data_IF_057492290750
#
_entry.id   IF_057492290750
#
_cell.length_a   1.000
_cell.length_b   1.000
_cell.length_c   1.000
_cell.angle_alpha   90.00
_cell.angle_beta   90.00
_cell.angle_gamma   90.00
#
_symmetry.space_group_name_H-M   'P 1'
#
loop_
_entity.id
_entity.type
_entity.pdbx_description
1 polymer ?
#
# COMPACT_ATOMS: atom_id res chain seq x y z
N UNK A 1 -15.57 4.48 11.86
CA UNK A 1 -15.93 2.97 12.05
C UNK A 1 -17.14 2.42 10.93
N UNK A 2 -18.51 3.70 10.06
CA UNK A 2 -19.34 3.16 9.46
C UNK A 2 -18.90 2.97 8.05
N UNK A 3 -18.05 4.67 7.58
CA UNK A 3 -17.72 4.38 6.13
C UNK A 3 -16.49 3.48 6.20
N UNK A 4 -15.57 3.08 6.99
CA UNK A 4 -14.51 2.55 7.06
C UNK A 4 -15.31 0.74 6.53
N UNK A 5 -16.52 0.65 7.16
CA UNK A 5 -16.78 -0.66 7.09
C UNK A 5 -17.93 -0.67 5.42
N UNK A 6 -18.05 0.42 5.02
CA UNK A 6 -18.67 0.41 4.20
C UNK A 6 -17.76 0.50 2.53
N UNK A 7 -16.90 1.10 3.00
CA UNK A 7 -15.63 1.33 1.64
C UNK A 7 -14.88 -0.05 1.28
N UNK A 8 -14.48 -1.05 2.91
CA UNK A 8 -14.03 -2.28 2.43
C UNK A 8 -15.35 -3.63 2.09
N UNK A 9 -16.30 -3.08 2.35
CA UNK A 9 -17.59 -3.75 1.72
C UNK A 9 -17.54 -3.74 0.18
N UNK A 10 -17.73 -2.37 -0.09
CA UNK A 10 -17.11 -1.95 -1.83
C UNK A 10 -16.14 -2.59 -2.38
N UNK A 11 -14.80 -2.44 -2.00
CA UNK A 11 -13.94 -2.91 -1.78
C UNK A 11 -13.66 -4.65 -2.39
N UNK A 12 -14.37 -5.36 -1.60
CA UNK A 12 -14.52 -7.01 -1.77
C UNK A 12 -15.38 -7.57 -2.22
N UNK A 13 -16.92 -6.02 -2.73
CA UNK A 13 -17.59 -6.63 -3.55
C UNK A 13 -17.25 -6.41 -5.03
N UNK A 14 -16.23 -4.98 -5.37
CA UNK A 14 -15.71 -5.14 -6.75
C UNK A 14 -14.40 -6.02 -7.35
N UNK A 15 -13.85 -7.01 -6.02
CA UNK A 15 -12.82 -7.73 -5.98
C UNK A 15 -13.90 -8.90 -7.08
N UNK A 16 -15.14 -9.08 -6.56
CA UNK A 16 -15.31 -10.74 -6.90
C UNK A 16 -16.23 -10.43 -8.12
N UNK A 17 -16.29 -9.47 -8.95
CA UNK A 17 -16.80 -9.48 -10.21
C UNK A 17 -15.70 -9.51 -11.70
N UNK A 18 -15.94 -10.81 -11.81
CA UNK A 18 -14.69 -10.97 -12.97
C UNK A 18 -14.58 -9.99 -14.39
N UNK A 19 -15.39 -9.51 -14.74
CA UNK A 19 -15.96 -9.02 -15.76
C UNK A 19 -15.71 -7.61 -15.91
N UNK A 20 -14.97 -7.41 -15.04
CA UNK A 20 -14.11 -5.78 -14.96
C UNK A 20 -12.70 -5.80 -15.08
N UNK A 21 -12.05 -6.78 -15.85
CA UNK A 21 -10.59 -7.29 -15.45
C UNK A 21 -8.94 -6.01 -15.42
N UNK A 22 -9.79 -5.35 -16.42
CA UNK A 22 -9.06 -4.46 -16.84
C UNK A 22 -9.49 -2.52 -16.43
N UNK A 23 -10.19 -3.02 -16.02
CA UNK A 23 -11.07 -1.20 -15.53
C UNK A 23 -11.91 -1.10 -13.98
N UNK A 24 -10.96 -2.32 -13.61
CA UNK A 24 -11.16 -2.43 -11.95
C UNK A 24 -10.02 -1.46 -11.36
N UNK A 25 -8.59 -1.56 -12.12
CA UNK A 25 -7.96 -1.17 -11.13
C UNK A 25 -7.16 0.42 -10.59
N UNK A 26 -8.30 1.37 -11.39
CA UNK A 26 -8.73 2.83 -10.97
C UNK A 26 -9.30 2.77 -9.79
N UNK A 27 -10.79 2.06 -9.39
CA UNK A 27 -11.62 2.78 -8.86
C UNK A 27 -11.16 2.34 -7.05
N UNK A 28 -10.60 0.41 -7.45
CA UNK A 28 -10.34 -0.29 -6.31
C UNK A 28 -8.64 0.56 -5.98
N UNK A 29 -8.05 1.42 -6.78
CA UNK A 29 -7.02 2.62 -6.14
C UNK A 29 -7.49 3.32 -5.41
N UNK A 30 -8.74 3.98 -6.05
CA UNK A 30 -9.53 5.21 -5.03
C UNK A 30 -10.20 5.01 -3.96
N UNK A 31 -11.43 3.79 -4.01
CA UNK A 31 -11.57 2.87 -2.48
C UNK A 31 -10.51 2.75 -1.14
N UNK A 32 -9.08 2.18 -2.01
CA UNK A 32 -8.07 1.90 -1.14
C UNK A 32 -7.56 3.61 -0.47
N UNK A 33 -6.96 4.13 -1.24
CA UNK A 33 -6.82 5.43 -0.63
C UNK A 33 -7.13 6.49 0.16
N UNK A 34 -9.15 6.09 0.02
CA UNK A 34 -10.22 6.47 0.88
C UNK A 34 -10.34 5.75 1.99
N UNK A 35 -10.29 4.34 1.72
CA UNK A 35 -9.63 3.73 3.20
C UNK A 35 -8.53 3.89 3.77
N UNK A 36 -7.05 4.32 3.35
CA UNK A 36 -5.90 5.05 4.12
C UNK A 36 -6.54 5.86 4.69
N UNK A 37 -7.33 7.51 3.99
CA UNK A 37 -7.65 8.30 4.61
C UNK A 37 -8.79 8.50 5.64
N UNK A 38 -9.88 7.85 5.75
CA UNK A 38 -10.61 7.78 6.85
C UNK A 38 -9.65 6.98 8.25
N UNK A 39 -9.02 5.80 7.96
CA UNK A 39 -8.11 5.09 9.29
C UNK A 39 -7.36 6.34 9.78
N UNK A 40 -7.46 7.00 8.89
CA UNK A 40 -6.18 8.61 9.40
C UNK A 40 -6.93 9.19 9.73
N UNK A 41 -7.82 9.75 9.36
CA UNK A 41 -9.01 10.46 10.16
C UNK A 41 -9.80 10.51 11.74
N UNK A 42 -9.68 9.01 11.99
CA UNK A 42 -10.08 8.42 13.30
C UNK A 42 -8.73 7.75 14.33
N UNK A 43 -7.55 8.24 13.55
CA UNK A 43 -6.44 8.44 14.08
C UNK A 43 -5.61 9.16 15.25
N UNK A 44 -4.33 8.88 15.45
CA UNK A 44 -3.98 9.98 16.55
C UNK A 44 -3.30 11.70 16.26
N UNK A 45 -3.37 11.53 14.61
CA UNK A 45 -2.97 12.67 14.16
C UNK A 45 -4.43 13.91 14.24
N UNK A 46 -5.58 13.60 14.67
CA UNK A 46 -6.54 14.29 14.86
C UNK A 46 -6.32 14.36 16.20
N UNK A 47 -5.46 14.43 16.56
CA UNK A 47 -5.88 14.71 18.46
C UNK A 47 -5.02 15.99 18.52
N UNK A 48 -4.53 16.57 17.85
CA UNK A 48 -3.67 17.61 17.51
C UNK A 48 -4.12 18.70 16.74
N UNK A 49 -5.51 18.60 16.72
CA UNK A 49 -6.03 20.35 16.43
C UNK A 49 -5.06 20.80 15.36
N UNK A 50 -4.16 20.13 14.69
CA UNK A 50 -3.18 20.98 13.76
C UNK A 50 -3.19 19.68 12.38
N UNK A 51 -3.13 20.57 11.57
CA UNK A 51 -3.36 20.35 10.04
C UNK A 51 -2.07 19.38 9.86
N UNK A 52 -0.53 19.26 9.75
CA UNK A 52 0.31 18.89 9.80
C UNK A 52 0.75 17.39 10.27
N UNK A 53 0.46 17.63 11.29
CA UNK A 53 0.37 15.72 11.88
C UNK A 53 -0.40 15.01 11.43
N UNK A 54 -2.06 15.73 11.06
CA UNK A 54 -2.68 14.76 10.25
C UNK A 54 -2.07 14.71 8.41
N UNK A 55 -1.38 15.23 7.71
CA UNK A 55 -1.03 15.04 6.67
C UNK A 55 0.17 14.32 6.76
N UNK A 56 0.71 14.18 7.73
CA UNK A 56 2.13 13.46 8.10
C UNK A 56 1.60 12.19 8.19
N UNK A 57 0.75 11.69 9.26
CA UNK A 57 -0.12 10.31 9.69
C UNK A 57 -0.17 10.00 8.32
N UNK A 58 -1.21 10.73 7.36
CA UNK A 58 -1.55 9.86 6.04
C UNK A 58 -0.44 9.68 5.42
N UNK A 59 0.56 10.30 5.17
CA UNK A 59 1.67 9.88 3.93
C UNK A 59 2.22 8.87 5.15
N UNK A 60 2.44 8.33 6.12
CA UNK A 60 3.14 7.58 6.66
C UNK A 60 2.55 6.48 6.30
N UNK A 61 0.79 6.19 6.63
CA UNK A 61 0.12 5.30 6.34
C UNK A 61 0.05 4.89 5.26
N UNK A 62 0.04 5.83 4.54
CA UNK A 62 0.50 5.36 2.66
C UNK A 62 1.49 4.88 2.56
N UNK A 63 3.02 4.91 2.91
CA UNK A 63 3.83 4.39 2.59
C UNK A 63 3.85 3.35 2.97
N UNK A 64 3.23 3.16 4.57
CA UNK A 64 3.05 1.98 5.02
C UNK A 64 2.63 0.64 4.25
N UNK A 65 1.26 0.92 4.24
CA UNK A 65 0.71 0.25 3.07
C UNK A 65 1.13 -0.10 2.00
N UNK A 66 2.14 0.49 0.99
CA UNK A 66 3.00 -0.17 -0.03
C UNK A 66 3.91 -0.84 0.66
N UNK A 67 4.77 -0.22 1.25
CA UNK A 67 5.42 -1.14 1.61
C UNK A 67 5.09 -2.62 2.38
N UNK A 68 4.05 -2.79 3.15
CA UNK A 68 3.52 -4.10 3.60
C UNK A 68 3.24 -4.54 2.79
N UNK A 69 2.15 -4.03 1.77
CA UNK A 69 0.93 -4.67 0.16
C UNK A 69 2.54 -5.44 -0.49
N UNK A 70 3.50 -4.29 -0.59
CA UNK A 70 4.73 -4.81 -1.62
C UNK A 70 5.55 -6.04 -0.85
N UNK A 71 5.27 -6.15 0.57
CA UNK A 71 6.26 -7.50 0.41
C UNK A 71 5.11 -8.42 0.31
N UNK A 72 4.52 -8.11 0.74
CA UNK A 72 3.11 -9.45 0.39
C UNK A 72 2.68 -9.98 -1.08
N UNK A 73 2.49 -8.84 -1.93
CA UNK A 73 2.69 -9.23 -3.28
C UNK A 73 3.97 -9.85 -3.91
N UNK A 74 5.09 -9.75 -3.30
CA UNK A 74 6.41 -10.38 -3.79
C UNK A 74 6.45 -11.79 -3.31
N UNK A 75 6.02 -11.72 -1.94
CA UNK A 75 6.23 -13.09 -1.54
C UNK A 75 4.97 -14.27 -1.63
N UNK A 76 3.83 -13.51 -1.98
CA UNK A 76 3.17 -14.66 -2.33
C UNK A 76 2.74 -14.33 -4.15
N UNK A 77 2.51 -13.63 -4.82
CA UNK A 77 2.35 -13.46 -6.54
C UNK A 77 4.36 -13.66 -7.53
N UNK A 78 4.76 -12.78 -6.93
CA UNK A 78 5.98 -13.19 -7.73
C UNK A 78 6.58 -13.90 -7.07
N UNK A 79 7.40 -14.82 -5.89
CA UNK A 79 8.10 -15.56 -5.55
C UNK A 79 7.59 -17.19 -6.28
N UNK A 80 5.79 -17.43 -6.33
CA UNK A 80 5.80 -18.52 -6.76
C UNK A 80 5.63 -18.39 -8.10
N UNK A 81 5.68 -17.34 -8.79
CA UNK A 81 5.57 -16.95 -10.00
C UNK A 81 6.73 -17.70 -11.04
N UNK A 82 8.04 -16.78 -10.33
CA UNK A 82 9.29 -16.91 -11.14
C UNK A 82 9.72 -18.47 -10.43
N UNK A 83 9.68 -19.17 -10.02
CA UNK A 83 9.30 -20.85 -9.47
C UNK A 83 8.79 -21.54 -10.58
N UNK A 84 8.00 -21.05 -11.14
CA UNK A 84 7.22 -21.55 -12.69
C UNK A 84 8.30 -21.16 -14.02
N UNK A 85 9.48 -20.28 -13.67
CA UNK A 85 10.10 -20.13 -14.85
C UNK A 85 11.26 -21.11 -15.24
N UNK A 86 11.73 -20.89 -16.14
CA UNK A 86 12.80 -21.58 -16.99
C UNK A 86 14.19 -20.33 -16.24
N UNK A 87 15.05 -21.57 -16.00
CA UNK A 87 16.58 -20.54 -15.53
C UNK A 87 16.59 -19.18 -16.12
N UNK A 88 17.07 -19.25 -17.40
CA UNK A 88 17.46 -17.91 -17.96
C UNK A 88 16.23 -16.91 -18.29
N UNK A 89 14.70 -17.39 -17.87
CA UNK A 89 13.70 -16.60 -18.23
C UNK A 89 13.62 -15.97 -16.64
N UNK A 90 13.92 -16.58 -15.37
CA UNK A 90 13.50 -16.19 -13.82
C UNK A 90 14.69 -15.13 -13.99
N UNK A 91 15.76 -15.55 -14.41
CA UNK A 91 17.68 -14.39 -14.45
C UNK A 91 17.24 -13.00 -15.13
N UNK A 92 16.54 -13.09 -16.02
CA UNK A 92 16.08 -11.86 -16.58
C UNK A 92 14.78 -10.77 -15.67
N UNK A 93 13.92 -12.17 -15.59
CA UNK A 93 12.68 -11.14 -14.91
C UNK A 93 13.54 -10.77 -13.57
N UNK A 94 13.98 -11.82 -12.85
CA UNK A 94 14.97 -11.38 -11.18
C UNK A 94 15.60 -9.89 -11.28
N UNK A 95 16.53 -9.65 -12.34
CA UNK A 95 17.30 -8.39 -12.70
C UNK A 95 16.41 -7.43 -13.33
N UNK A 96 15.61 -7.41 -14.20
CA UNK A 96 14.47 -6.50 -14.32
C UNK A 96 13.72 -5.71 -13.26
N UNK A 97 12.98 -6.74 -12.09
CA UNK A 97 12.28 -6.47 -11.12
C UNK A 97 12.61 -5.93 -9.73
N UNK A 98 13.92 -6.49 -9.54
CA UNK A 98 14.47 -6.46 -7.74
C UNK A 98 15.05 -5.21 -8.09
N UNK A 99 15.45 -4.49 -8.83
CA UNK A 99 16.44 -2.97 -8.76
C UNK A 99 15.18 -2.43 -8.32
N UNK A 100 14.25 -2.53 -9.02
CA UNK A 100 13.07 -1.15 -9.56
C UNK A 100 12.26 -1.46 -7.74
N UNK A 101 11.94 -2.63 -7.41
CA UNK A 101 11.51 -3.35 -5.90
C UNK A 101 11.94 -2.75 -4.94
N UNK A 102 13.21 -2.73 -5.00
CA UNK A 102 14.01 -2.72 -4.28
C UNK A 102 14.35 -0.94 -3.34
N UNK A 103 14.58 -0.27 -4.71
CA UNK A 103 14.46 1.31 -4.66
C UNK A 103 13.31 1.61 -3.88
N UNK A 104 12.35 1.54 -4.33
CA UNK A 104 11.17 1.22 -3.42
C UNK A 104 10.72 1.70 -2.29
N UNK A 105 11.33 0.20 -1.99
CA UNK A 105 11.17 -0.25 -0.54
C UNK A 105 12.09 0.36 -0.25
N UNK A 106 13.49 0.86 -0.51
CA UNK A 106 14.46 1.29 0.57
C UNK A 106 13.48 2.82 0.68
N UNK A 107 12.92 4.04 -0.15
CA UNK A 107 12.66 5.21 -0.35
C UNK A 107 11.75 5.18 0.73
N UNK A 108 10.92 4.43 0.34
CA UNK A 108 9.41 4.17 1.57
C UNK A 108 9.74 3.86 2.48
N UNK A 109 10.53 3.15 3.37
CA UNK A 109 11.29 2.64 4.25
C UNK A 109 12.17 3.81 4.88
N UNK A 110 12.51 4.90 4.40
CA UNK A 110 13.48 5.86 5.03
C UNK A 110 12.84 6.87 5.16
N UNK A 111 11.35 6.86 4.49
CA UNK A 111 10.23 8.12 4.65
C UNK A 111 9.89 7.52 6.06
N UNK A 112 9.67 6.44 6.12
CA UNK A 112 8.53 5.89 7.66
C UNK A 112 9.38 5.76 8.52
N UNK A 113 11.03 5.55 8.87
CA UNK A 113 11.64 5.45 9.56
C UNK A 113 11.83 7.27 10.26
N UNK A 114 11.85 7.88 9.35
CA UNK A 114 11.44 9.73 9.83
C UNK A 114 10.26 10.29 9.96
N UNK A 115 9.23 10.01 9.76
CA UNK A 115 7.44 10.34 9.82
C UNK A 115 7.32 9.25 10.82
N UNK A 116 7.70 8.27 11.66
CA UNK A 116 7.61 7.62 12.69
C UNK A 116 7.58 8.11 14.09
N UNK A 117 8.57 8.19 14.07
CA UNK A 117 9.50 9.08 15.49
C UNK A 117 8.79 10.61 15.75
N UNK A 118 8.51 11.62 14.44
CA UNK A 118 8.01 12.85 14.24
C UNK A 118 6.54 12.82 14.77
N UNK A 119 5.88 11.46 13.98
CA UNK A 119 4.55 11.50 14.56
C UNK A 119 4.11 11.09 16.40
N UNK A 120 5.28 10.44 17.04
CA UNK A 120 5.44 10.22 18.35
C UNK A 120 5.97 11.70 19.27
N UNK A 121 6.61 12.57 18.22
CA UNK A 121 6.43 13.90 19.37
C UNK A 121 5.81 14.87 19.38
N UNK A 122 4.57 14.92 18.07
CA UNK A 122 3.23 15.52 18.58
C UNK A 122 2.37 14.65 18.87
#
# INVERSE_FOLDING_TARGET
MIITITLLGIWFWMERKPHLTNKKHVPMLIVSLALIFTTTMFGHGTASELVAPMILDYVHSLLASVWIGGVIFFSFVILPTLAKLDWMEKEKTVLAILPRYSGMVTIALGILIITGPTLLWF
#
